data_IF_356841205091
#
_entry.id   IF_356841205091
#
_cell.length_a   1.000
_cell.length_b   1.000
_cell.length_c   1.000
_cell.angle_alpha   90.00
_cell.angle_beta   90.00
_cell.angle_gamma   90.00
#
_symmetry.space_group_name_H-M   'P 1'
#
loop_
_entity.id
_entity.type
_entity.pdbx_description
1 polymer ?
#
# COMPACT_ATOMS: atom_id res chain seq x y z
N UNK A 1 5.82 -11.16 -18.79
CA UNK A 1 4.70 -11.36 -17.79
C UNK A 1 5.40 -11.43 -16.22
N UNK A 2 4.56 -10.77 -15.27
CA UNK A 2 4.93 -11.17 -14.03
C UNK A 2 4.38 -12.52 -13.03
N UNK A 3 3.09 -12.59 -14.07
CA UNK A 3 2.90 -13.71 -13.45
C UNK A 3 1.24 -13.67 -12.43
N UNK A 4 0.07 -13.95 -11.57
CA UNK A 4 -0.30 -13.92 -11.05
C UNK A 4 -0.33 -12.85 -9.73
N UNK A 5 0.23 -11.65 -10.01
CA UNK A 5 1.14 -10.65 -8.80
C UNK A 5 -0.14 -9.91 -8.18
N UNK A 6 -0.20 -8.84 -7.74
CA UNK A 6 -0.54 -8.29 -6.41
C UNK A 6 -2.21 -7.53 -7.41
N UNK A 7 -2.03 -7.22 -8.64
CA UNK A 7 -3.07 -6.19 -9.27
C UNK A 7 -4.46 -7.65 -9.85
N UNK A 8 -4.04 -8.82 -9.95
CA UNK A 8 -4.81 -9.40 -10.24
C UNK A 8 -5.53 -10.55 -8.95
N UNK A 9 -4.79 -10.24 -7.71
CA UNK A 9 -5.37 -11.13 -6.72
C UNK A 9 -6.00 -9.89 -6.07
N UNK A 10 -5.68 -8.79 -6.51
CA UNK A 10 -6.99 -7.60 -5.88
C UNK A 10 -8.01 -7.41 -6.75
N UNK A 11 -8.08 -7.51 -7.63
CA UNK A 11 -9.60 -6.96 -9.05
C UNK A 11 -9.97 -8.71 -9.22
N UNK A 12 -9.37 -9.38 -9.42
CA UNK A 12 -9.73 -10.88 -10.62
C UNK A 12 -9.10 -12.20 -9.49
N UNK A 13 -9.85 -12.46 -8.12
CA UNK A 13 -8.69 -12.98 -7.44
C UNK A 13 -10.01 -14.81 -7.69
N UNK A 14 -9.29 -15.95 -8.47
CA UNK A 14 -10.11 -17.02 -9.03
C UNK A 14 -11.04 -17.80 -7.57
N UNK A 15 -12.15 -17.86 -7.24
CA UNK A 15 -12.75 -18.71 -6.77
C UNK A 15 -12.97 -19.99 -7.14
N UNK A 16 -13.16 -21.14 -6.49
CA UNK A 16 -13.30 -22.78 -6.44
C UNK A 16 -14.49 -22.78 -7.44
N UNK A 17 -15.74 -22.42 -7.57
CA UNK A 17 -16.58 -22.05 -8.60
C UNK A 17 -16.21 -21.37 -9.73
N UNK A 18 -15.22 -20.95 -10.26
CA UNK A 18 -14.80 -20.30 -11.52
C UNK A 18 -15.54 -19.31 -11.67
N UNK A 19 -15.60 -18.36 -10.73
CA UNK A 19 -16.04 -16.99 -10.37
C UNK A 19 -14.89 -15.95 -10.12
N UNK A 20 -15.32 -14.67 -10.60
CA UNK A 20 -13.68 -13.48 -10.19
C UNK A 20 -14.03 -12.82 -9.03
N UNK A 21 -13.10 -12.95 -7.91
CA UNK A 21 -13.56 -11.90 -6.89
C UNK A 21 -12.23 -10.62 -6.97
N UNK A 22 -13.90 -9.68 -7.33
CA UNK A 22 -12.69 -8.64 -6.97
C UNK A 22 -13.06 -7.82 -5.30
N UNK A 23 -11.74 -7.69 -4.68
CA UNK A 23 -11.40 -7.57 -3.47
C UNK A 23 -12.30 -6.33 -3.22
N UNK A 24 -11.40 -5.23 -3.99
CA UNK A 24 -11.43 -3.85 -3.71
C UNK A 24 -12.50 -3.24 -4.04
N UNK A 25 -13.66 -3.88 -5.13
CA UNK A 25 -15.24 -3.50 -5.14
C UNK A 25 -15.83 -4.14 -3.89
N UNK A 26 -14.91 -4.80 -3.43
CA UNK A 26 -16.34 -5.40 -1.79
C UNK A 26 -15.82 -4.57 -0.64
N UNK A 27 -14.78 -4.11 -0.71
CA UNK A 27 -13.71 -3.03 -0.02
C UNK A 27 -15.09 -1.50 0.31
N UNK A 28 -14.62 -1.62 -1.32
CA UNK A 28 -15.25 -0.11 -1.23
C UNK A 28 -16.93 0.04 -1.04
N UNK A 29 -17.43 -1.23 -1.46
CA UNK A 29 -18.32 -0.66 -1.09
C UNK A 29 -19.19 -1.07 0.46
N UNK A 30 -18.19 -2.12 1.03
CA UNK A 30 -18.33 -2.30 2.95
C UNK A 30 -17.94 -1.32 3.46
N UNK A 31 -17.07 -0.39 3.22
CA UNK A 31 -16.49 1.04 3.54
C UNK A 31 -18.05 1.58 3.83
N UNK A 32 -18.69 1.91 2.42
CA UNK A 32 -19.63 2.80 2.57
C UNK A 32 -21.13 2.07 2.96
N UNK A 33 -21.21 0.94 3.32
CA UNK A 33 -22.74 0.48 3.65
C UNK A 33 -22.33 0.16 5.07
N UNK A 34 -21.31 -0.66 5.73
CA UNK A 34 -20.67 -1.06 6.53
C UNK A 34 -19.75 -1.25 7.38
N UNK A 35 -18.87 0.22 7.77
CA UNK A 35 -18.09 0.74 7.95
C UNK A 35 -17.31 -0.05 9.07
N UNK A 36 -18.08 0.22 9.90
CA UNK A 36 -17.81 -0.91 11.19
C UNK A 36 -17.57 -2.11 11.42
N UNK A 37 -17.51 -2.83 10.30
CA UNK A 37 -17.07 -4.32 9.65
C UNK A 37 -15.66 -4.48 10.17
N UNK A 38 -15.29 -5.81 11.19
CA UNK A 38 -14.16 -5.81 11.19
C UNK A 38 -13.39 -6.73 10.09
N UNK A 39 -13.82 -6.98 8.80
CA UNK A 39 -13.37 -7.16 7.79
C UNK A 39 -13.26 -7.03 6.35
N UNK A 40 -12.64 -5.88 6.45
CA UNK A 40 -12.24 -4.91 5.47
C UNK A 40 -10.84 -5.32 5.24
N UNK A 41 -10.83 -6.44 4.62
CA UNK A 41 -9.51 -6.72 4.02
C UNK A 41 -9.67 -7.13 2.60
N UNK A 42 -7.97 -7.20 2.35
CA UNK A 42 -7.80 -7.82 0.95
C UNK A 42 -6.38 -8.48 1.76
N UNK A 43 -6.47 -9.32 0.62
CA UNK A 43 -4.82 -10.31 0.66
C UNK A 43 -4.57 -10.43 -0.85
N UNK A 44 -2.96 -10.63 -0.98
CA UNK A 44 -2.32 -11.01 -2.70
C UNK A 44 -2.06 -11.96 -2.30
N UNK A 45 -2.17 -12.79 -0.58
CA UNK A 45 -1.36 -13.83 -0.67
C UNK A 45 -2.43 -15.35 -1.11
N UNK A 46 -2.12 -15.54 -2.47
CA UNK A 46 -3.04 -16.57 -2.16
C UNK A 46 -1.86 -18.01 -2.84
N UNK A 47 -2.53 -18.83 -2.38
CA UNK A 47 -1.15 -20.29 -1.35
C UNK A 47 -1.37 -20.97 -3.11
N UNK A 48 -2.64 -20.67 -3.77
CA UNK A 48 -2.67 -21.73 -5.43
C UNK A 48 -1.92 -21.31 -6.81
N UNK A 49 -1.44 -19.60 -6.39
CA UNK A 49 -1.22 -19.05 -7.42
C UNK A 49 0.50 -18.71 -6.93
N UNK A 50 0.65 -18.56 -5.83
CA UNK A 50 1.68 -18.63 -5.20
C UNK A 50 3.38 -18.50 -6.40
N UNK A 51 3.34 -20.02 -6.35
CA UNK A 51 4.33 -20.41 -6.95
C UNK A 51 4.65 -19.89 -8.58
N UNK A 52 3.55 -19.52 -9.23
CA UNK A 52 3.81 -18.92 -10.79
C UNK A 52 3.95 -17.61 -11.18
N UNK A 53 3.92 -16.89 -9.80
CA UNK A 53 4.33 -15.10 -9.27
C UNK A 53 5.64 -15.16 -9.67
N UNK A 54 5.96 -14.37 -10.57
CA UNK A 54 7.57 -13.61 -10.68
C UNK A 54 8.24 -13.32 -9.09
N UNK A 55 7.60 -13.00 -8.36
CA UNK A 55 8.23 -12.66 -6.80
C UNK A 55 7.22 -12.84 -6.21
N UNK A 56 6.77 -13.84 -4.93
CA UNK A 56 5.30 -14.12 -4.02
C UNK A 56 5.59 -12.45 -3.51
N UNK A 57 4.05 -11.96 -3.13
CA UNK A 57 3.75 -10.96 -2.81
C UNK A 57 4.13 -10.36 -1.39
N UNK A 58 5.16 -9.16 -1.51
CA UNK A 58 5.85 -8.93 -0.18
C UNK A 58 4.90 -8.17 0.86
N UNK A 59 3.92 -7.09 0.36
CA UNK A 59 2.91 -6.39 0.75
C UNK A 59 1.65 -7.37 0.71
N UNK A 60 1.26 -8.12 1.75
CA UNK A 60 0.75 -9.81 1.37
C UNK A 60 -1.23 -9.76 1.81
N UNK A 61 -0.72 -8.67 2.53
CA UNK A 61 -2.43 -8.92 3.60
C UNK A 61 -2.42 -6.97 4.18
N UNK A 62 -3.74 -6.03 3.93
CA UNK A 62 -4.18 -5.31 4.48
C UNK A 62 -5.38 -5.38 5.28
N UNK A 63 -5.99 -4.32 6.08
CA UNK A 63 -6.87 -4.22 6.78
C UNK A 63 -7.30 -2.73 7.45
N UNK A 64 -8.47 -2.90 6.48
CA UNK A 64 -9.34 -0.96 6.85
C UNK A 64 -9.92 -0.85 7.87
N UNK A 65 -9.77 -0.04 8.94
CA UNK A 65 -10.74 0.44 9.71
C UNK A 65 -11.18 1.82 9.95
N UNK A 66 -12.50 1.80 10.22
CA UNK A 66 -13.15 3.52 10.33
C UNK A 66 -13.43 3.50 12.40
N UNK A 67 -12.80 4.44 12.79
CA UNK A 67 -13.18 5.31 13.65
C UNK A 67 -13.54 7.17 13.77
N UNK A 68 -14.55 7.42 14.31
CA UNK A 68 -14.55 9.20 14.27
C UNK A 68 -14.57 9.96 13.04
N UNK A 69 -15.13 9.71 11.86
CA UNK A 69 -15.13 9.32 10.65
C UNK A 69 -13.46 9.44 9.60
N UNK A 70 -12.46 8.88 10.48
CA UNK A 70 -11.39 8.71 9.80
C UNK A 70 -11.41 7.37 9.39
N UNK A 71 -10.58 6.59 8.20
CA UNK A 71 -10.34 5.79 7.84
C UNK A 71 -8.85 5.56 8.13
N UNK A 72 -8.45 4.28 8.67
CA UNK A 72 -7.31 3.86 8.79
C UNK A 72 -6.71 2.32 8.14
N UNK A 73 -5.84 2.27 7.98
CA UNK A 73 -5.06 1.05 6.99
C UNK A 73 -4.12 0.32 7.62
N UNK A 74 -4.00 -1.04 7.77
CA UNK A 74 -3.23 -1.47 8.51
C UNK A 74 -2.47 -2.68 7.52
N UNK A 75 -1.38 -2.32 7.08
CA UNK A 75 -0.46 -3.55 6.08
C UNK A 75 0.87 -4.33 7.18
N UNK A 76 -0.08 -5.51 6.68
CA UNK A 76 0.77 -7.15 6.70
C UNK A 76 2.12 -7.11 5.74
N UNK A 77 3.47 -6.75 5.62
CA UNK A 77 4.15 -6.89 4.93
C UNK A 77 5.38 -8.16 5.15
N UNK A 78 5.17 -9.01 4.96
CA UNK A 78 5.80 -10.25 5.00
C UNK A 78 7.52 -10.38 5.05
N UNK A 79 8.33 -9.40 4.05
CA UNK A 79 9.41 -9.46 3.53
C UNK A 79 9.82 -7.99 3.09
N UNK A 80 10.50 -7.43 4.05
CA UNK A 80 10.91 -5.50 4.13
C UNK A 80 12.18 -5.44 3.91
N UNK A 81 12.47 -5.40 2.65
CA UNK A 81 13.61 -4.09 2.03
C UNK A 81 13.39 -3.29 2.97
N UNK A 82 14.09 -2.93 3.77
CA UNK A 82 14.14 -1.13 4.79
C UNK A 82 14.58 -0.13 3.98
N UNK A 83 15.35 -0.36 2.97
CA UNK A 83 15.97 0.74 2.47
C UNK A 83 15.61 0.86 0.89
N UNK A 84 15.28 0.16 0.36
CA UNK A 84 14.68 0.82 -1.09
C UNK A 84 13.44 0.12 -0.88
N UNK A 85 12.57 -1.19 -0.83
CA UNK A 85 11.27 -1.25 -0.54
C UNK A 85 10.28 -0.55 0.39
N UNK A 86 10.70 -0.52 1.01
CA UNK A 86 9.44 0.30 2.59
C UNK A 86 9.52 2.03 2.15
N UNK A 87 10.38 2.51 1.90
CA UNK A 87 10.10 4.20 1.53
C UNK A 87 8.45 3.97 0.39
N UNK A 88 8.65 3.33 -0.63
CA UNK A 88 7.38 2.84 -2.08
C UNK A 88 6.57 2.25 -0.91
N UNK A 89 6.76 1.36 -0.25
CA UNK A 89 5.28 0.83 0.86
C UNK A 89 4.71 1.56 1.18
N UNK A 90 5.72 2.23 2.39
CA UNK A 90 4.16 3.44 2.68
C UNK A 90 3.66 4.24 2.03
N UNK A 91 4.44 4.99 0.75
CA UNK A 91 3.95 5.98 0.28
C UNK A 91 2.57 5.58 -0.30
N UNK A 92 2.83 4.28 -1.15
CA UNK A 92 2.00 3.52 -1.82
C UNK A 92 0.96 3.12 -0.63
N UNK A 93 0.54 2.86 0.05
CA UNK A 93 -0.15 2.44 0.74
C UNK A 93 -0.93 3.97 1.92
N UNK A 94 -0.04 5.08 1.88
CA UNK A 94 -0.84 5.97 2.63
C UNK A 94 -1.30 6.37 1.03
N UNK A 95 -1.49 6.38 0.22
CA UNK A 95 -2.12 6.97 -1.31
C UNK A 95 -3.18 6.03 -0.85
N UNK A 96 -3.06 5.09 -0.94
CA UNK A 96 -4.40 4.41 -1.38
C UNK A 96 -5.63 4.38 -0.03
N UNK A 97 -4.78 4.91 1.44
CA UNK A 97 -5.73 5.14 2.32
C UNK A 97 -6.54 6.54 2.12
N UNK A 98 -5.56 7.57 1.45
CA UNK A 98 -6.48 8.82 0.78
C UNK A 98 -7.35 8.39 0.06
N UNK A 99 -7.06 7.95 -1.51
CA UNK A 99 -7.74 7.53 -2.27
C UNK A 99 -9.14 7.49 -2.37
N UNK A 100 -9.11 6.16 -1.27
CA UNK A 100 -10.04 5.11 -0.17
C UNK A 100 -11.39 6.13 0.56
N UNK A 101 -10.45 6.95 1.42
CA UNK A 101 -10.87 7.95 2.33
C UNK A 101 -12.11 9.11 1.62
N UNK A 102 -11.38 9.60 0.70
CA UNK A 102 -12.33 10.36 -0.43
C UNK A 102 -13.15 9.56 -0.78
N UNK A 103 -13.47 9.08 -1.66
CA UNK A 103 -14.46 8.17 -2.42
C UNK A 103 -15.61 7.76 -1.66
N UNK A 104 -14.97 7.39 -0.39
CA UNK A 104 -16.47 6.90 0.73
C UNK A 104 -16.33 7.86 2.04
N UNK A 105 -16.22 9.24 1.59
CA UNK A 105 -16.67 10.61 2.13
C UNK A 105 -16.13 10.48 3.42
N UNK A 106 -14.93 9.80 3.49
CA UNK A 106 -14.03 9.94 5.35
C UNK A 106 -12.99 10.27 5.22
N UNK A 107 -12.13 11.60 6.66
CA UNK A 107 -11.15 11.64 6.05
C UNK A 107 -9.92 10.65 6.59
N UNK A 108 -8.34 10.69 6.25
CA UNK A 108 -7.65 9.60 6.42
C UNK A 108 -7.24 9.50 8.08
N UNK A 109 -6.81 8.44 8.24
CA UNK A 109 -6.67 8.22 9.76
C UNK A 109 -4.87 7.49 9.45
N UNK A 110 -4.84 6.47 10.54
CA UNK A 110 -3.41 6.51 10.31
C UNK A 110 -3.06 5.18 9.40
N UNK A 111 -1.53 5.18 8.91
CA UNK A 111 -1.35 4.06 8.29
C UNK A 111 -0.23 3.16 9.56
N UNK A 112 -0.63 1.79 9.46
CA UNK A 112 -0.34 0.83 10.55
C UNK A 112 0.51 0.02 9.64
N UNK A 113 2.00 0.01 9.50
CA UNK A 113 3.01 -0.70 8.96
C UNK A 113 3.32 -1.86 10.03
N UNK A 114 2.85 -3.11 9.49
CA UNK A 114 3.55 -4.20 10.67
C UNK A 114 4.52 -5.10 9.39
N UNK A 115 5.56 -5.20 10.24
CA UNK A 115 6.50 -6.38 9.13
C UNK A 115 6.40 -7.95 9.30
N UNK A 116 7.05 -8.95 8.55
CA UNK A 116 7.49 -10.22 9.48
C UNK A 116 9.23 -9.93 8.97
N UNK A 117 9.70 -10.28 7.67
CA UNK A 117 11.15 -10.34 7.76
C UNK A 117 11.14 -8.82 7.71
N UNK A 118 12.30 -8.11 8.16
CA UNK A 118 12.47 -6.63 8.11
C UNK A 118 14.16 -6.61 8.15
N UNK A 119 14.17 -6.38 6.76
CA UNK A 119 16.13 -6.29 6.04
C UNK A 119 16.51 -5.37 5.78
N UNK A 120 17.71 -5.59 6.41
CA UNK A 120 18.94 -4.14 5.37
C UNK A 120 19.94 -5.02 4.52
N UNK A 121 19.86 -5.04 3.11
CA UNK A 121 20.99 -5.19 2.52
C UNK A 121 22.64 -5.41 2.85
N UNK A 122 23.24 -6.12 3.03
CA UNK A 122 24.92 -5.61 3.33
C UNK A 122 25.35 -4.74 2.04
N UNK A 123 24.81 -4.86 0.92
CA UNK A 123 25.41 -4.21 0.10
C UNK A 123 24.72 -2.48 0.49
N UNK A 124 24.02 -1.98 0.98
CA UNK A 124 23.46 -0.69 1.64
C UNK A 124 23.23 -0.07 3.21
N UNK A 125 24.35 -1.06 3.65
CA UNK A 125 24.86 -0.04 4.92
C UNK A 125 25.16 1.04 4.77
N UNK A 126 26.21 1.33 3.33
CA UNK A 126 26.76 2.61 3.53
C UNK A 126 25.71 4.01 3.63
N UNK A 127 24.26 3.60 2.39
CA UNK A 127 23.98 4.18 1.97
C UNK A 127 22.72 4.41 3.56
N UNK A 128 22.39 3.94 4.01
CA UNK A 128 22.19 3.85 5.76
C UNK A 128 22.36 4.35 6.72
N UNK A 129 23.82 4.49 6.78
CA UNK A 129 24.44 4.73 7.29
C UNK A 129 24.41 7.02 6.92
N UNK A 130 24.76 7.02 5.51
CA UNK A 130 24.53 8.26 5.41
C UNK A 130 22.96 8.46 5.62
N UNK A 131 22.28 8.17 5.37
CA UNK A 131 20.14 8.99 5.63
C UNK A 131 20.29 9.01 7.01
N UNK A 132 20.86 7.81 7.85
CA UNK A 132 20.66 8.35 9.27
C UNK A 132 21.59 9.59 9.89
N UNK A 133 22.40 10.09 8.99
CA UNK A 133 23.31 10.86 9.33
C UNK A 133 21.98 12.49 9.34
N UNK A 134 21.57 12.56 8.64
CA UNK A 134 20.63 13.49 7.82
C UNK A 134 19.51 13.92 8.95
N UNK A 135 19.24 15.15 9.22
CA UNK A 135 18.02 15.36 10.05
C UNK A 135 16.70 15.26 9.03
N UNK A 136 15.42 14.29 9.47
CA UNK A 136 13.60 14.44 8.89
C UNK A 136 13.65 16.26 8.67
N UNK A 137 13.15 16.16 7.58
CA UNK A 137 12.48 17.50 7.12
C UNK A 137 10.96 17.26 7.27
N UNK A 138 10.21 18.57 7.19
CA UNK A 138 8.57 18.44 7.15
C UNK A 138 8.26 17.75 6.42
N UNK A 139 7.26 16.87 6.75
CA UNK A 139 6.15 16.31 5.99
C UNK A 139 5.71 17.34 4.83
N UNK A 140 5.31 16.06 3.77
CA UNK A 140 4.86 17.49 2.82
C UNK A 140 3.28 17.17 2.86
N UNK A 141 2.70 17.68 2.04
CA UNK A 141 0.95 17.51 1.84
C UNK A 141 0.83 17.11 0.70
N UNK A 142 -0.45 16.45 0.82
CA UNK A 142 -1.40 15.73 -0.31
C UNK A 142 -2.55 16.00 -0.45
N UNK A 143 -2.76 16.65 -1.76
CA UNK A 143 -3.59 17.08 -1.95
C UNK A 143 -4.47 15.90 -3.54
N UNK A 144 -5.65 15.62 -3.15
CA UNK A 144 -6.81 14.57 -3.88
C UNK A 144 -7.47 15.00 -4.38
N UNK A 145 -7.84 15.15 -5.81
CA UNK A 145 -8.97 15.63 -6.29
C UNK A 145 -10.25 14.58 -6.24
N UNK A 146 -11.68 15.72 -5.77
CA UNK A 146 -12.56 15.14 -5.23
C UNK A 146 -13.41 14.25 -6.41
N UNK A 147 -13.13 12.97 -5.81
CA UNK A 147 -13.71 11.69 -6.90
C UNK A 147 -14.64 10.56 -5.86
N UNK A 148 -15.57 10.09 -6.29
CA UNK A 148 -16.74 9.44 -5.69
C UNK A 148 -16.15 7.62 -6.31
N UNK A 149 -15.71 7.51 -7.87
CA UNK A 149 -15.19 5.96 -8.27
C UNK A 149 -13.69 5.81 -7.81
N UNK A 150 -13.38 5.19 -7.24
CA UNK A 150 -11.81 4.50 -6.78
C UNK A 150 -11.12 4.14 -8.38
N UNK A 151 -11.68 3.91 -9.01
CA UNK A 151 -11.23 3.37 -10.24
C UNK A 151 -10.66 4.45 -11.07
N UNK A 152 -11.48 5.65 -10.88
CA UNK A 152 -11.55 6.76 -12.43
C UNK A 152 -10.32 7.67 -11.68
N UNK A 153 -9.41 7.42 -10.45
CA UNK A 153 -8.02 8.25 -11.00
C UNK A 153 -7.40 8.00 -11.22
N UNK A 154 -6.59 9.48 -12.19
CA UNK A 154 -5.47 9.44 -12.98
C UNK A 154 -4.21 10.27 -12.45
N UNK A 155 -2.82 10.23 -12.61
CA UNK A 155 -1.76 10.43 -12.00
C UNK A 155 -2.16 11.94 -11.84
N UNK A 156 -2.90 13.60 -12.97
CA UNK A 156 -3.17 14.08 -12.53
C UNK A 156 -4.28 14.63 -11.35
N UNK A 157 -4.08 13.57 -10.34
CA UNK A 157 -5.52 13.83 -9.35
C UNK A 157 -4.43 14.15 -8.40
N UNK A 158 -3.23 13.91 -8.29
CA UNK A 158 -2.62 13.73 -6.81
C UNK A 158 -1.29 14.72 -7.03
N UNK A 159 -1.41 15.75 -6.38
CA UNK A 159 -0.50 17.29 -6.06
C UNK A 159 -0.04 16.80 -4.80
N UNK A 160 1.51 16.97 -4.83
CA UNK A 160 2.35 16.21 -3.55
C UNK A 160 3.12 18.08 -3.30
N UNK A 161 2.44 18.78 -2.17
CA UNK A 161 3.06 20.59 -1.94
C UNK A 161 4.56 19.95 -1.27
N UNK A 162 4.89 21.07 -1.34
CA UNK A 162 5.89 21.32 -0.15
C UNK A 162 6.86 19.99 -0.09
N UNK A 163 7.21 19.24 -0.55
CA UNK A 163 7.99 18.24 -0.81
C UNK A 163 9.39 18.54 -0.54
N UNK A 164 10.33 18.50 0.38
CA UNK A 164 11.73 18.57 0.63
C UNK A 164 12.25 17.51 0.74
N UNK A 165 13.26 17.06 0.31
CA UNK A 165 13.96 16.04 0.21
C UNK A 165 15.69 16.35 0.27
N UNK A 166 16.45 15.39 1.21
CA UNK A 166 17.82 15.12 1.00
C UNK A 166 18.30 14.98 -0.24
N UNK A 167 19.09 15.00 -0.88
CA UNK A 167 20.12 14.34 -2.19
C UNK A 167 19.46 12.91 -2.37
N UNK A 168 18.96 12.14 -3.42
CA UNK A 168 19.28 11.05 -3.46
C UNK A 168 20.19 10.11 -3.27
N UNK A 169 19.80 9.31 -2.59
CA UNK A 169 21.02 8.09 -2.03
C UNK A 169 20.73 6.94 -3.18
N UNK A 170 22.00 6.27 -4.17
CA UNK A 170 21.74 5.28 -4.65
C UNK A 170 22.26 4.06 -4.60
N UNK A 171 21.53 2.99 -4.23
CA UNK A 171 21.56 1.88 -3.94
C UNK A 171 21.40 0.79 -5.57
N UNK A 172 21.53 -0.55 -5.08
CA UNK A 172 21.81 -1.23 -6.43
C UNK A 172 20.39 -2.81 -5.44
N UNK A 173 19.49 -2.98 -6.45
CA UNK A 173 18.75 -3.76 -5.89
C UNK A 173 19.18 -5.36 -5.91
N UNK A 174 18.82 -6.19 -4.60
CA UNK A 174 18.94 -7.13 -4.76
C UNK A 174 18.12 -8.04 -5.53
N UNK A 175 19.03 -9.05 -6.40
CA UNK A 175 17.98 -10.30 -7.51
C UNK A 175 18.15 -11.42 -6.69
#
# INVERSE_FOLDING_TARGET
>A
DLGPVYGKQWRSWAAPNGASIDQIQKLVHGLKTNPNSRRHIVSAWNPADVDDMALPPCHCLFQFFVADGKLSCQLYQRSADIFLGVPFNIASYALLTHMLARVVGLEPGDFVHTFGDAHLYLNHLEQAELQLSRAPLPLPTLTVADKDDLFGFELSDFVVNDYQSWPHIKAAVAV
#
